data_IF_347037513024
#
_entry.id   IF_347037513024
#
_cell.length_a   1.000
_cell.length_b   1.000
_cell.length_c   1.000
_cell.angle_alpha   90.00
_cell.angle_beta   90.00
_cell.angle_gamma   90.00
#
_symmetry.space_group_name_H-M   'P 1'
#
loop_
_entity.id
_entity.type
_entity.pdbx_description
1 polymer ?
#
# COMPACT_ATOMS: atom_id res chain seq x y z
N UNK A 1 -14.04 -22.10 -21.58
CA UNK A 1 -13.05 -23.04 -21.32
C UNK A 1 -11.28 -22.50 -21.19
N UNK A 2 -11.35 -21.71 -22.46
CA UNK A 2 -10.12 -21.34 -22.49
C UNK A 2 -9.27 -20.18 -21.40
N UNK A 3 -10.15 -19.22 -21.60
CA UNK A 3 -9.81 -18.51 -20.09
C UNK A 3 -9.39 -19.18 -18.68
N UNK A 4 -10.63 -20.41 -18.27
CA UNK A 4 -10.47 -21.11 -17.76
C UNK A 4 -8.86 -21.65 -17.04
N UNK A 5 -8.53 -22.01 -18.25
CA UNK A 5 -7.41 -23.36 -18.08
C UNK A 5 -6.24 -22.10 -18.22
N UNK A 6 -6.45 -21.06 -18.76
CA UNK A 6 -5.08 -19.55 -18.68
C UNK A 6 -4.89 -18.99 -17.74
N UNK A 7 -6.07 -18.98 -16.67
CA UNK A 7 -6.23 -18.85 -15.58
C UNK A 7 -5.81 -19.57 -14.18
N UNK A 8 -5.99 -20.60 -14.32
CA UNK A 8 -5.53 -21.94 -13.68
C UNK A 8 -3.73 -22.11 -13.86
N UNK A 9 -3.44 -21.93 -15.06
CA UNK A 9 -2.39 -22.23 -15.24
C UNK A 9 -1.05 -21.32 -14.72
N UNK A 10 -1.74 -20.19 -14.92
CA UNK A 10 -1.32 -18.91 -14.21
C UNK A 10 -0.84 -18.73 -12.99
N UNK A 11 -2.15 -19.24 -12.23
CA UNK A 11 -2.28 -19.36 -11.25
C UNK A 11 -1.65 -20.66 -10.18
N UNK A 12 -1.40 -21.47 -10.48
CA UNK A 12 -0.96 -22.97 -9.90
C UNK A 12 0.98 -22.31 -10.16
N UNK A 13 0.87 -22.21 -11.54
CA UNK A 13 2.47 -21.35 -11.61
C UNK A 13 3.16 -20.60 -10.63
N UNK A 14 2.18 -19.42 -10.72
CA UNK A 14 2.39 -18.28 -9.38
C UNK A 14 2.88 -18.68 -8.06
N UNK A 15 1.40 -19.27 -7.53
CA UNK A 15 1.60 -20.26 -6.46
C UNK A 15 2.59 -21.42 -5.91
N UNK A 16 3.40 -21.68 -6.79
CA UNK A 16 4.36 -22.67 -6.90
C UNK A 16 5.54 -22.04 -5.80
N UNK A 17 5.43 -20.89 -5.86
CA UNK A 17 6.68 -20.08 -5.13
C UNK A 17 6.65 -20.45 -4.01
N UNK A 18 5.72 -20.02 -2.87
CA UNK A 18 5.53 -20.39 -1.51
C UNK A 18 5.02 -21.37 -1.39
N UNK A 19 4.32 -22.44 -2.06
CA UNK A 19 4.35 -23.63 -2.26
C UNK A 19 5.44 -24.74 -1.62
N UNK A 20 5.96 -24.46 -2.73
CA UNK A 20 7.23 -24.86 -2.45
C UNK A 20 8.09 -24.62 -1.38
N UNK A 21 8.04 -23.48 -0.79
CA UNK A 21 8.58 -22.82 0.70
C UNK A 21 8.20 -23.39 1.68
N UNK A 22 6.83 -23.77 1.75
CA UNK A 22 6.04 -24.55 2.56
C UNK A 22 5.55 -25.69 2.39
N UNK A 23 6.79 -26.59 2.30
CA UNK A 23 6.42 -28.04 2.50
C UNK A 23 6.44 -29.07 3.86
N UNK A 24 5.98 -30.41 4.16
CA UNK A 24 6.28 -31.19 4.70
C UNK A 24 7.46 -31.31 5.11
N UNK A 25 7.98 -31.88 3.80
CA UNK A 25 9.47 -32.67 3.82
C UNK A 25 10.32 -31.69 2.52
N UNK A 26 11.34 -31.13 3.22
CA UNK A 26 11.96 -30.04 2.38
C UNK A 26 12.75 -30.44 1.25
N UNK A 27 12.03 -29.96 0.25
CA UNK A 27 12.43 -29.75 -1.40
C UNK A 27 11.50 -30.92 -2.41
N UNK A 28 10.25 -31.28 -1.30
CA UNK A 28 9.65 -32.46 -1.78
C UNK A 28 8.45 -31.78 -3.15
N UNK A 29 8.48 -30.45 -3.27
CA UNK A 29 8.07 -29.49 -4.73
C UNK A 29 9.03 -29.00 -5.19
N UNK A 30 9.70 -28.93 -6.29
CA UNK A 30 10.31 -28.16 -6.95
C UNK A 30 9.85 -26.50 -7.47
N UNK A 31 10.89 -25.68 -6.77
CA UNK A 31 10.24 -24.30 -7.01
C UNK A 31 10.91 -23.92 -8.64
N UNK A 32 9.62 -23.60 -9.43
CA UNK A 32 10.26 -22.68 -10.84
C UNK A 32 10.91 -21.65 -10.64
N UNK A 33 11.57 -20.97 -11.32
CA UNK A 33 12.71 -19.96 -11.71
C UNK A 33 11.98 -19.12 -12.62
N UNK A 34 11.09 -18.83 -13.05
CA UNK A 34 10.23 -18.13 -14.36
C UNK A 34 8.89 -17.14 -13.59
N UNK A 35 9.30 -16.98 -12.47
CA UNK A 35 8.55 -15.82 -11.53
C UNK A 35 8.18 -14.11 -12.59
N UNK A 36 9.43 -13.90 -12.84
CA UNK A 36 9.21 -12.38 -13.93
C UNK A 36 8.71 -12.56 -14.48
N UNK A 37 8.90 -13.99 -15.71
CA UNK A 37 8.45 -14.02 -17.30
C UNK A 37 7.04 -14.39 -16.89
N UNK A 38 6.50 -14.98 -15.52
CA UNK A 38 5.15 -15.45 -15.45
C UNK A 38 4.45 -13.71 -15.02
N UNK A 39 4.85 -13.18 -14.45
CA UNK A 39 4.41 -11.53 -14.01
C UNK A 39 4.41 -11.18 -15.56
N UNK A 40 5.15 -10.92 -16.39
CA UNK A 40 5.39 -10.01 -17.40
C UNK A 40 3.93 -10.71 -18.30
N UNK A 41 3.76 -12.12 -18.59
CA UNK A 41 2.85 -13.24 -18.96
C UNK A 41 1.14 -12.30 -18.42
N UNK A 42 1.08 -12.61 -17.34
CA UNK A 42 -0.18 -12.27 -16.83
C UNK A 42 0.18 -10.44 -17.15
N UNK A 43 0.58 -9.89 -16.99
CA UNK A 43 0.50 -8.42 -16.93
C UNK A 43 0.08 -8.19 -18.42
N UNK A 44 0.64 -8.56 -19.59
CA UNK A 44 0.13 -8.76 -21.19
C UNK A 44 -1.13 -9.06 -21.25
N UNK A 45 -1.76 -9.97 -20.39
CA UNK A 45 -2.72 -10.83 -20.76
C UNK A 45 -3.87 -9.66 -20.23
N UNK A 46 -3.57 -9.35 -19.25
CA UNK A 46 -4.61 -8.64 -18.03
C UNK A 46 -4.70 -7.24 -18.78
N UNK A 47 -3.31 -6.69 -19.23
CA UNK A 47 -3.50 -5.33 -20.20
C UNK A 47 -4.11 -5.40 -21.35
N UNK A 48 -3.74 -6.04 -22.60
CA UNK A 48 -4.01 -6.41 -24.08
C UNK A 48 -5.83 -7.18 -24.10
N UNK A 49 -5.58 -8.12 -23.03
CA UNK A 49 -7.12 -8.73 -23.33
C UNK A 49 -8.03 -8.07 -22.59
N UNK A 50 -8.48 -7.68 -23.05
CA UNK A 50 -10.16 -7.21 -22.14
C UNK A 50 -11.11 -8.40 -22.35
N UNK A 51 -11.10 -9.16 -22.68
CA UNK A 51 -12.05 -10.44 -22.32
C UNK A 51 -11.38 -11.05 -21.37
N UNK A 52 -10.07 -11.67 -21.37
CA UNK A 52 -9.31 -12.14 -20.15
C UNK A 52 -9.86 -11.50 -19.07
N UNK A 53 -9.12 -10.21 -18.68
CA UNK A 53 -9.28 -9.14 -17.70
C UNK A 53 -10.69 -9.63 -17.33
N UNK A 54 -11.92 -9.07 -18.11
CA UNK A 54 -13.54 -9.18 -17.70
C UNK A 54 -13.53 -11.06 -16.74
N UNK A 55 -13.46 -11.77 -17.17
CA UNK A 55 -13.52 -13.34 -17.04
C UNK A 55 -12.43 -13.49 -15.69
N UNK A 56 -11.50 -12.56 -15.69
CA UNK A 56 -10.79 -12.94 -14.35
C UNK A 56 -11.54 -12.65 -13.01
N UNK A 57 -12.12 -10.84 -13.63
CA UNK A 57 -12.70 -10.59 -12.71
C UNK A 57 -14.36 -10.83 -12.11
N UNK A 58 -14.81 -11.41 -12.90
CA UNK A 58 -16.09 -11.41 -12.95
C UNK A 58 -16.22 -13.24 -12.53
N UNK A 59 -15.96 -14.13 -13.05
CA UNK A 59 -15.60 -15.35 -12.88
C UNK A 59 -14.80 -16.37 -12.06
N UNK A 60 -13.45 -15.77 -12.25
CA UNK A 60 -12.31 -16.72 -11.36
C UNK A 60 -12.48 -16.01 -10.46
N UNK A 61 -11.43 -16.55 -9.41
CA UNK A 61 -10.85 -16.82 -7.71
C UNK A 61 -10.08 -15.73 -7.97
N UNK A 62 -9.67 -14.19 -8.36
CA UNK A 62 -8.70 -13.41 -7.91
C UNK A 62 -7.79 -13.41 -7.21
N UNK A 63 -8.23 -14.14 -5.66
CA UNK A 63 -7.29 -14.14 -4.54
C UNK A 63 -6.09 -15.40 -4.97
N UNK A 64 -6.63 -16.27 -6.17
CA UNK A 64 -5.46 -16.95 -6.64
C UNK A 64 -3.84 -16.32 -6.95
N UNK A 65 -4.66 -15.46 -7.42
CA UNK A 65 -3.28 -14.34 -8.47
C UNK A 65 -3.10 -13.45 -6.83
N UNK A 66 -3.99 -12.79 -6.26
CA UNK A 66 -3.52 -12.00 -5.35
C UNK A 66 -2.64 -12.41 -4.19
N UNK A 67 -2.79 -13.73 -3.86
CA UNK A 67 -1.67 -14.08 -2.67
C UNK A 67 -0.30 -14.24 -2.86
N UNK A 68 -0.16 -15.05 -4.17
CA UNK A 68 1.49 -15.33 -4.70
C UNK A 68 2.30 -13.39 -4.89
N UNK A 69 1.08 -12.75 -5.82
CA UNK A 69 1.89 -10.97 -5.79
C UNK A 69 1.79 -10.59 -4.62
N UNK A 70 1.33 -10.72 -3.71
CA UNK A 70 1.79 -10.01 -2.49
C UNK A 70 2.77 -10.48 -1.54
N UNK A 71 3.09 -11.97 -1.39
CA UNK A 71 4.03 -12.89 -1.54
C UNK A 71 5.53 -12.60 -2.01
N UNK A 72 5.28 -12.27 -3.44
CA UNK A 72 6.71 -11.46 -4.09
C UNK A 72 7.28 -10.53 -3.67
N UNK A 73 6.10 -9.39 -3.51
CA UNK A 73 6.60 -8.13 -3.24
C UNK A 73 6.81 -8.22 -1.08
N UNK A 74 6.22 -8.84 -0.82
CA UNK A 74 6.49 -9.12 0.69
C UNK A 74 8.22 -9.43 0.59
N UNK A 75 8.60 -10.79 0.44
CA UNK A 75 9.63 -11.41 0.00
C UNK A 75 10.57 -11.07 -0.49
N UNK A 76 10.63 -9.94 -1.67
CA UNK A 76 11.22 -9.36 -2.48
C UNK A 76 11.92 -7.72 -2.12
N UNK A 77 11.17 -7.49 -0.56
CA UNK A 77 11.41 -5.87 -0.68
C UNK A 77 12.34 -4.84 -0.18
N UNK A 78 13.29 -6.57 0.50
CA UNK A 78 14.97 -5.78 1.05
C UNK A 78 15.83 -6.02 -0.01
N UNK A 79 15.55 -6.60 -0.98
CA UNK A 79 16.43 -6.66 -2.22
C UNK A 79 16.43 -5.88 -3.34
N UNK A 80 17.50 -4.86 -3.54
CA UNK A 80 17.27 -4.38 -4.72
C UNK A 80 17.14 -4.19 -6.00
N UNK A 81 17.63 -5.85 -6.69
CA UNK A 81 17.54 -6.84 -7.43
C UNK A 81 16.27 -7.20 -7.88
N UNK A 82 15.21 -7.38 -7.05
CA UNK A 82 14.17 -7.60 -6.84
C UNK A 82 13.00 -6.36 -7.39
N UNK A 83 13.30 -5.08 -6.95
CA UNK A 83 12.86 -4.09 -7.21
C UNK A 83 11.87 -4.05 -8.43
N UNK A 84 12.42 -4.33 -9.57
CA UNK A 84 11.46 -4.73 -11.44
C UNK A 84 10.49 -5.66 -10.88
N UNK A 85 10.26 -6.74 -9.87
CA UNK A 85 9.17 -7.73 -10.08
C UNK A 85 8.43 -6.96 -8.88
N UNK A 86 8.57 -5.75 -8.26
CA UNK A 86 7.35 -5.62 -7.07
C UNK A 86 6.74 -4.39 -8.12
N UNK A 87 7.22 -3.79 -8.94
CA UNK A 87 6.71 -2.69 -9.79
C UNK A 87 5.74 -3.07 -10.52
N UNK A 88 6.54 -4.70 -11.14
CA UNK A 88 5.17 -5.24 -12.16
C UNK A 88 3.88 -5.54 -11.38
N UNK A 89 3.91 -6.30 -9.74
CA UNK A 89 3.44 -6.97 -9.01
C UNK A 89 2.24 -5.52 -8.68
N UNK A 90 3.14 -4.55 -8.49
CA UNK A 90 2.15 -3.33 -8.48
C UNK A 90 1.27 -2.88 -9.32
N UNK A 91 1.95 -2.47 -10.58
CA UNK A 91 1.10 -2.50 -11.46
C UNK A 91 -0.25 -3.09 -11.44
N UNK A 92 0.03 -4.36 -11.69
CA UNK A 92 -1.30 -5.59 -11.95
C UNK A 92 -2.17 -5.19 -10.73
N UNK A 93 -1.55 -4.89 -9.50
CA UNK A 93 -2.41 -4.82 -8.67
C UNK A 93 -3.72 -3.65 -8.24
N UNK A 94 -2.48 -2.68 -9.35
CA UNK A 94 -3.20 -1.15 -9.56
C UNK A 94 -4.49 -1.30 -10.72
N UNK A 95 -3.90 -1.81 -11.41
CA UNK A 95 -5.08 -2.33 -12.60
C UNK A 95 -5.86 -2.71 -12.04
N UNK A 96 -5.88 -4.05 -11.77
CA UNK A 96 -7.25 -4.93 -10.75
C UNK A 96 -8.07 -4.05 -9.31
N UNK A 97 -7.19 -3.74 -8.82
CA UNK A 97 -8.23 -2.65 -7.76
C UNK A 97 -8.77 -1.24 -8.47
N UNK A 98 -8.61 -0.97 -9.99
CA UNK A 98 -9.73 -0.13 -10.48
C UNK A 98 -11.28 -0.50 -10.76
N UNK A 99 -11.45 -1.86 -10.25
CA UNK A 99 -12.65 -2.57 -10.74
C UNK A 99 -13.32 -2.74 -9.42
N UNK A 100 -14.46 -2.70 -9.70
CA UNK A 100 -15.65 -3.09 -8.58
C UNK A 100 -15.27 -4.60 -7.14
N UNK A 101 -15.37 -5.46 -8.95
CA UNK A 101 -15.01 -6.89 -8.41
C UNK A 101 -13.61 -7.50 -7.92
N UNK A 102 -13.08 -6.79 -8.25
CA UNK A 102 -12.20 -7.07 -7.54
C UNK A 102 -11.97 -6.90 -5.90
N UNK A 103 -12.09 -5.50 -5.19
CA UNK A 103 -12.49 -5.25 -4.49
C UNK A 103 -13.24 -5.92 -3.35
N UNK A 104 -14.14 -6.19 -4.05
CA UNK A 104 -15.08 -7.45 -3.31
C UNK A 104 -14.79 -8.84 -2.96
N UNK A 105 -13.75 -9.34 -4.04
CA UNK A 105 -13.38 -10.56 -3.80
C UNK A 105 -12.26 -10.70 -2.87
N UNK A 106 -12.05 -9.51 -2.34
CA UNK A 106 -10.72 -9.56 -1.47
C UNK A 106 -11.29 -9.67 0.31
N UNK A 107 -12.86 -9.64 0.24
CA UNK A 107 -13.74 -9.75 1.12
C UNK A 107 -14.03 -11.50 1.50
N UNK A 108 -13.20 -12.20 0.77
CA UNK A 108 -13.33 -13.77 1.39
C UNK A 108 -12.24 -13.88 2.00
N UNK A 109 -12.61 -14.81 3.15
CA UNK A 109 -11.85 -14.94 4.22
C UNK A 109 -10.13 -15.87 3.72
N UNK A 110 -9.25 -15.13 4.68
CA UNK A 110 -7.94 -15.97 4.35
C UNK A 110 -7.70 -16.89 5.17
N UNK A 111 -6.95 -18.02 4.56
CA UNK A 111 -7.07 -19.06 5.70
C UNK A 111 -5.45 -19.63 5.23
N UNK A 112 -5.00 -19.06 4.24
CA UNK A 112 -3.54 -20.03 3.78
C UNK A 112 -2.54 -19.15 5.02
N UNK A 113 -1.49 -20.60 5.59
CA UNK A 113 -0.27 -20.06 6.19
C UNK A 113 0.92 -19.70 4.80
N UNK A 114 1.22 -18.82 5.01
CA UNK A 114 2.04 -18.44 4.53
C UNK A 114 3.78 -18.77 4.80
N UNK A 115 4.41 -18.96 4.07
CA UNK A 115 5.98 -18.71 4.82
C UNK A 115 6.51 -17.89 4.50
N UNK A 116 5.78 -16.86 5.57
CA UNK A 116 6.15 -15.23 5.95
C UNK A 116 6.10 -14.98 7.40
N UNK A 117 6.69 -14.17 7.71
CA UNK A 117 6.94 -13.34 8.65
C UNK A 117 5.63 -12.26 8.78
N UNK A 118 4.63 -12.82 9.00
CA UNK A 118 3.64 -12.13 9.41
C UNK A 118 3.13 -12.39 10.54
N UNK A 119 2.06 -10.66 10.92
CA UNK A 119 1.93 -11.22 12.11
C UNK A 119 0.94 -12.37 12.61
N UNK A 120 0.26 -12.62 13.25
CA UNK A 120 -1.08 -13.20 13.43
C UNK A 120 -2.53 -12.72 13.43
N UNK A 121 -3.05 -13.13 12.28
CA UNK A 121 -4.54 -12.46 12.37
C UNK A 121 -5.31 -13.22 11.27
N UNK A 122 -6.12 -13.23 11.55
CA UNK A 122 -7.82 -13.75 11.00
C UNK A 122 -8.65 -13.13 10.57
N UNK A 123 -8.54 -12.89 9.45
CA UNK A 123 -8.58 -11.78 8.37
C UNK A 123 -9.44 -12.17 7.08
N UNK A 124 -9.36 -11.00 6.19
CA UNK A 124 -9.54 -11.60 4.71
C UNK A 124 -8.59 -11.30 3.71
N UNK A 125 -8.61 -11.21 2.66
CA UNK A 125 -7.48 -11.04 1.47
C UNK A 125 -7.09 -9.59 2.01
N UNK A 126 -7.81 -8.17 1.69
CA UNK A 126 -8.36 -6.98 1.88
C UNK A 126 -6.96 -6.71 3.10
N UNK A 127 -7.31 -7.72 4.46
CA UNK A 127 -6.07 -7.34 5.66
C UNK A 127 -4.52 -7.99 5.09
N UNK A 128 -4.89 -9.31 4.53
CA UNK A 128 -3.75 -9.50 3.77
C UNK A 128 -2.28 -8.10 3.05
N UNK A 129 -3.35 -7.67 1.96
CA UNK A 129 -3.34 -6.24 1.26
C UNK A 129 -2.65 -5.58 1.80
N UNK A 130 -2.88 -5.04 2.72
CA UNK A 130 -2.88 -3.86 3.85
C UNK A 130 -1.60 -4.49 4.27
N UNK A 131 -1.61 -5.33 5.25
CA UNK A 131 -0.48 -5.93 6.33
C UNK A 131 0.39 -6.05 5.19
N UNK A 132 0.21 -6.42 3.80
CA UNK A 132 1.92 -6.63 2.97
C UNK A 132 2.20 -4.94 2.77
N UNK A 133 1.48 -4.61 2.01
CA UNK A 133 1.55 -3.18 1.39
C UNK A 133 2.20 -2.13 2.42
N UNK A 134 1.83 -2.15 3.86
CA UNK A 134 2.22 -1.62 5.04
C UNK A 134 3.80 -2.34 5.30
N UNK A 135 3.77 -3.26 5.32
CA UNK A 135 5.77 -3.84 5.56
C UNK A 135 5.99 -3.49 4.03
N UNK A 136 6.14 -3.26 3.25
CA UNK A 136 6.66 -3.06 1.93
C UNK A 136 7.08 -1.64 1.77
N UNK A 137 6.35 -0.69 2.61
CA UNK A 137 6.30 0.75 2.24
C UNK A 137 7.24 0.58 4.26
N UNK A 138 7.09 0.47 4.66
CA UNK A 138 8.09 0.57 6.46
C UNK A 138 9.42 0.05 6.21
N UNK A 139 9.52 -1.47 5.62
CA UNK A 139 10.76 -2.53 5.53
C UNK A 139 11.32 -2.43 4.18
N UNK A 140 10.63 -1.82 3.36
CA UNK A 140 11.33 -1.54 1.68
C UNK A 140 12.76 -1.06 1.83
N UNK A 141 13.21 -1.13 0.55
CA UNK A 141 14.22 -0.26 -0.03
C UNK A 141 14.01 1.06 -0.59
N UNK A 142 14.38 1.73 -0.30
CA UNK A 142 14.37 3.30 -0.82
C UNK A 142 13.61 3.13 -1.95
N UNK A 143 14.37 2.85 -2.96
CA UNK A 143 13.82 2.96 -4.52
C UNK A 143 12.42 2.65 -4.54
N UNK A 144 11.51 1.96 -3.86
CA UNK A 144 10.04 1.61 -3.36
C UNK A 144 9.26 2.92 -3.24
N UNK A 145 9.79 3.66 -2.99
CA UNK A 145 9.38 5.58 -2.94
C UNK A 145 8.28 5.88 -3.74
N UNK A 146 9.25 5.97 -4.96
CA UNK A 146 8.15 5.50 -6.20
C UNK A 146 6.99 5.03 -6.18
N UNK A 147 6.77 3.97 -5.97
CA UNK A 147 5.36 3.16 -6.17
C UNK A 147 4.71 3.34 -4.60
N UNK A 148 4.97 4.46 -3.78
CA UNK A 148 4.23 4.51 -2.25
C UNK A 148 2.96 4.82 -3.26
N UNK A 149 2.32 5.95 -3.93
CA UNK A 149 1.57 6.35 -4.81
C UNK A 149 1.05 5.08 -4.69
N UNK A 150 1.24 4.35 -6.17
CA UNK A 150 0.37 3.18 -6.46
C UNK A 150 0.09 2.35 -5.11
N UNK A 151 0.32 1.88 -4.16
CA UNK A 151 0.00 1.37 -3.52
C UNK A 151 -0.90 2.00 -2.35
N UNK A 152 -0.94 3.41 -2.17
CA UNK A 152 -2.06 4.02 -1.21
C UNK A 152 -3.20 3.84 -2.14
N UNK A 153 -2.96 4.07 -3.36
CA UNK A 153 -4.08 4.35 -4.34
C UNK A 153 -5.22 2.76 -4.43
N UNK A 154 -4.09 1.86 -4.79
CA UNK A 154 -5.00 0.20 -4.55
C UNK A 154 -5.86 0.15 -2.94
N UNK A 155 -5.03 0.40 -2.16
CA UNK A 155 -5.31 1.06 -0.66
C UNK A 155 -6.94 1.75 -1.05
N UNK A 156 -6.95 2.78 -0.92
CA UNK A 156 -8.12 3.79 -1.44
C UNK A 156 -8.95 3.52 -2.58
N UNK A 157 -8.72 2.41 -3.54
CA UNK A 157 -9.53 2.04 -4.63
C UNK A 157 -10.60 1.04 -3.77
N UNK A 158 -9.84 0.46 -3.07
CA UNK A 158 -10.60 -0.98 -2.25
C UNK A 158 -11.41 -0.70 -1.52
N UNK A 159 -10.75 0.79 -0.56
CA UNK A 159 -11.78 0.99 0.78
C UNK A 159 -13.17 1.01 1.20
N UNK A 160 -13.63 1.62 -0.21
CA UNK A 160 -15.29 1.14 -0.19
C UNK A 160 -16.18 0.38 0.18
N UNK A 161 -15.57 -0.67 -0.51
CA UNK A 161 -15.88 -1.96 -0.92
C UNK A 161 -15.38 -3.36 0.66
N UNK A 162 -14.38 -3.01 1.45
CA UNK A 162 -13.65 -3.86 2.12
C UNK A 162 -14.64 -3.99 3.37
N UNK A 163 -15.15 -4.78 3.84
CA UNK A 163 -16.05 -4.76 5.03
C UNK A 163 -15.08 -5.89 6.09
N UNK A 164 -15.37 -5.65 7.23
CA UNK A 164 -14.29 -6.94 8.64
C UNK A 164 -13.00 -6.56 8.12
N UNK A 165 -12.61 -5.42 8.31
CA UNK A 165 -10.88 -5.10 8.53
C UNK A 165 -10.67 -5.87 9.89
N UNK A 166 -9.98 -6.79 9.69
CA UNK A 166 -8.78 -7.27 11.35
C UNK A 166 -8.49 -6.06 11.91
N UNK A 167 -8.00 -5.89 13.15
CA UNK A 167 -7.52 -5.23 14.19
C UNK A 167 -5.97 -4.68 13.91
N UNK A 168 -5.15 -5.88 12.80
CA UNK A 168 -3.73 -5.55 12.48
C UNK A 168 -4.28 -4.52 11.45
N UNK A 169 -4.86 -4.88 10.63
CA UNK A 169 -5.02 -4.41 9.27
C UNK A 169 -5.74 -2.54 9.79
N UNK A 170 -6.07 -2.21 10.57
CA UNK A 170 -6.37 -1.20 11.03
C UNK A 170 -5.29 -0.70 11.85
N UNK A 171 -4.23 -0.72 12.45
CA UNK A 171 -3.51 -0.64 13.26
C UNK A 171 -2.27 0.00 12.00
N UNK A 172 -2.15 -0.92 11.34
CA UNK A 172 -1.24 -0.86 10.13
C UNK A 172 -1.62 0.50 9.40
N UNK A 173 -2.93 0.99 8.95
CA UNK A 173 -3.07 1.95 8.27
C UNK A 173 -2.97 3.10 8.97
N UNK A 174 -3.38 3.06 10.40
CA UNK A 174 -3.13 4.35 11.07
C UNK A 174 -1.13 4.27 11.66
N UNK A 175 -0.82 3.44 11.26
CA UNK A 175 0.84 3.50 11.57
C UNK A 175 1.55 4.44 9.97
N UNK A 176 0.66 3.73 9.05
CA UNK A 176 1.05 4.48 7.90
C UNK A 176 0.30 5.75 7.74
N UNK A 177 -0.40 6.17 8.32
CA UNK A 177 -1.13 7.80 8.71
C UNK A 177 -0.33 8.65 9.64
N UNK A 178 0.13 7.58 10.73
CA UNK A 178 1.51 8.23 11.57
C UNK A 178 2.58 8.53 11.00
N UNK A 179 2.92 7.54 10.00
CA UNK A 179 4.49 7.98 9.43
C UNK A 179 4.57 9.24 8.58
N UNK A 180 3.21 9.12 7.73
CA UNK A 180 3.37 10.51 6.23
C UNK A 180 2.66 11.69 6.97
N UNK A 181 2.26 11.68 8.07
CA UNK A 181 1.63 12.79 9.04
C UNK A 181 2.63 13.76 9.45
N UNK A 182 3.57 13.28 9.99
CA UNK A 182 4.70 13.60 10.45
C UNK A 182 5.33 14.90 10.26
N UNK A 183 5.58 15.97 10.44
CA UNK A 183 6.26 17.47 10.23
C UNK A 183 7.16 17.29 9.33
N UNK A 184 8.61 16.51 10.03
CA UNK A 184 9.27 16.32 9.57
C UNK A 184 9.49 15.55 8.23
N UNK A 185 8.17 14.53 7.50
CA UNK A 185 7.99 14.03 6.74
C UNK A 185 7.61 15.38 4.91
N UNK A 186 6.44 15.96 6.04
CA UNK A 186 5.30 16.15 5.23
C UNK A 186 6.46 17.80 4.54
N UNK A 187 7.48 17.94 5.36
CA UNK A 187 8.15 19.23 4.87
C UNK A 187 9.49 19.01 3.66
N UNK A 188 9.58 17.84 3.97
CA UNK A 188 10.95 17.28 2.76
C UNK A 188 10.80 17.72 1.57
N UNK A 189 9.55 17.32 1.07
CA UNK A 189 9.24 17.23 -0.16
C UNK A 189 7.49 17.74 -0.47
N UNK A 190 7.87 18.55 -1.88
CA UNK A 190 6.44 19.65 -2.21
C UNK A 190 5.42 18.55 -2.23
N UNK A 191 5.41 17.27 -2.57
CA UNK A 191 4.68 15.87 -3.02
C UNK A 191 4.55 15.21 -1.64
N UNK A 192 4.97 15.13 -0.34
CA UNK A 192 4.71 14.30 0.33
C UNK A 192 3.52 14.38 1.07
N UNK A 193 2.75 15.22 1.04
CA UNK A 193 1.49 15.68 1.16
C UNK A 193 0.41 14.38 0.69
N UNK A 194 0.52 14.28 -1.02
CA UNK A 194 -0.31 13.51 -1.20
C UNK A 194 -0.92 12.02 -0.84
N UNK A 195 0.52 11.81 -0.18
CA UNK A 195 0.53 10.14 0.24
C UNK A 195 -0.62 9.98 1.26
N UNK A 196 -0.72 11.63 2.24
CA UNK A 196 -1.98 11.50 3.25
C UNK A 196 -3.07 11.66 2.87
N UNK A 197 -3.67 12.24 1.23
CA UNK A 197 -5.03 12.38 0.97
C UNK A 197 -4.95 11.17 0.61
N UNK A 198 -4.81 10.46 0.30
CA UNK A 198 -5.32 8.81 -0.29
C UNK A 198 -5.57 7.42 1.02
N UNK A 199 -5.07 8.37 3.04
CA UNK A 199 -5.02 7.65 3.78
C UNK A 199 -6.51 8.23 4.11
N UNK A 200 -6.54 9.29 3.93
CA UNK A 200 -7.76 10.13 4.78
C UNK A 200 -8.83 9.91 3.61
N UNK A 201 -9.02 10.12 2.05
CA UNK A 201 -9.90 9.06 1.65
C UNK A 201 -9.98 7.72 1.63
N UNK A 202 -9.40 6.85 2.32
CA UNK A 202 -9.38 5.71 2.36
C UNK A 202 -10.01 5.49 3.69
N UNK A 203 -9.98 6.49 4.64
CA UNK A 203 -10.24 6.32 5.82
C UNK A 203 -11.93 6.69 5.92
N UNK A 204 -12.14 7.70 5.01
CA UNK A 204 -13.38 8.36 5.16
C UNK A 204 -14.41 7.32 3.96
N UNK A 205 -13.48 6.76 3.21
CA UNK A 205 -14.60 5.21 2.41
C UNK A 205 -14.78 4.62 3.29
N UNK A 206 -14.29 3.89 4.36
CA UNK A 206 -13.83 2.91 5.23
C UNK A 206 -15.50 3.57 6.47
N UNK A 207 -15.15 4.68 6.91
CA UNK A 207 -16.27 5.24 7.55
C UNK A 207 -17.62 5.57 7.05
N UNK A 208 -17.74 6.01 5.47
CA UNK A 208 -19.00 6.20 4.64
C UNK A 208 -19.50 5.44 3.91
N UNK A 209 -18.96 4.48 3.73
CA UNK A 209 -19.49 3.12 3.02
C UNK A 209 -19.67 1.78 4.01
N UNK A 210 -18.74 1.50 4.38
CA UNK A 210 -18.50 0.17 5.57
C UNK A 210 -18.39 0.93 6.80
N UNK A 211 -19.11 1.40 7.20
CA UNK A 211 -19.33 1.43 9.17
C UNK A 211 -19.14 0.01 9.75
N UNK A 212 -20.42 -0.50 9.22
CA UNK A 212 -21.01 -1.40 9.79
C UNK A 212 -19.97 -2.54 8.95
N UNK A 213 -19.41 -3.27 10.18
CA UNK A 213 -18.37 -4.26 10.18
C UNK A 213 -16.65 -3.79 10.06
N UNK A 214 -16.25 -2.72 10.29
CA UNK A 214 -15.42 -2.10 10.47
C UNK A 214 -14.97 -1.53 11.79
N UNK A 215 -15.67 -1.94 12.83
CA UNK A 215 -15.80 -0.95 14.16
C UNK A 215 -13.86 -1.17 14.61
N UNK A 216 -13.86 -2.39 13.94
CA UNK A 216 -11.88 -2.60 14.69
C UNK A 216 -11.10 -1.17 14.07
N UNK A 217 -11.31 -0.27 13.05
CA UNK A 217 -10.93 0.65 12.17
C UNK A 217 -10.92 1.63 13.11
N UNK A 218 -12.27 1.74 13.58
CA UNK A 218 -12.90 2.85 14.23
C UNK A 218 -12.41 3.13 15.36
N UNK A 219 -12.59 1.56 16.14
CA UNK A 219 -11.67 1.66 17.61
C UNK A 219 -10.08 2.10 17.61
N UNK A 220 -9.60 1.57 16.21
CA UNK A 220 -8.19 2.58 16.37
C UNK A 220 -7.86 3.94 15.88
N UNK A 221 -8.79 4.01 15.40
CA UNK A 221 -8.85 5.82 14.99
C UNK A 221 -9.00 6.22 16.58
N UNK A 222 -10.21 5.56 16.99
CA UNK A 222 -10.13 6.24 18.29
C UNK A 222 -8.97 6.56 19.25
N UNK A 223 -8.20 5.42 19.49
CA UNK A 223 -7.15 5.40 19.89
C UNK A 223 -5.83 6.03 19.20
N UNK A 224 -6.43 6.88 18.03
CA UNK A 224 -4.93 7.38 17.76
C UNK A 224 -5.35 8.98 17.10
N UNK A 225 -6.69 9.32 18.03
CA UNK A 225 -7.63 10.88 17.53
C UNK A 225 -6.56 11.64 17.83
N UNK A 226 -5.58 11.92 18.70
CA UNK A 226 -4.64 12.93 18.69
C UNK A 226 -3.39 13.37 17.15
N UNK A 227 -3.46 11.92 16.51
CA UNK A 227 -2.87 12.04 14.82
C UNK A 227 -3.70 13.08 14.21
N UNK A 228 -5.33 12.91 14.50
CA UNK A 228 -5.85 13.38 13.50
C UNK A 228 -5.75 15.14 13.80
N UNK A 229 -5.78 15.30 15.35
CA UNK A 229 -5.76 16.84 15.73
C UNK A 229 -4.40 17.07 15.55
N UNK A 230 -3.20 17.06 16.05
CA UNK A 230 -2.32 17.35 15.00
C UNK A 230 -1.91 17.36 13.27
N UNK A 231 -2.54 16.57 12.74
CA UNK A 231 -2.72 16.85 11.71
C UNK A 231 -2.91 18.30 11.27
N UNK A 232 -4.45 18.49 11.60
CA UNK A 232 -5.30 19.45 11.41
C UNK A 232 -4.91 20.96 11.79
N UNK A 233 -4.12 20.73 13.00
CA UNK A 233 -3.03 21.67 13.80
C UNK A 233 -2.04 22.02 13.13
N UNK A 234 -1.66 21.81 12.19
CA UNK A 234 -0.02 21.61 11.52
C UNK A 234 0.14 23.07 10.92
N UNK A 235 1.17 23.81 11.40
CA UNK A 235 1.73 25.05 11.00
C UNK A 235 2.78 24.91 10.95
N UNK A 236 3.48 26.48 10.08
CA UNK A 236 4.59 26.13 9.47
C UNK A 236 5.81 26.19 11.12
N UNK A 237 7.00 25.57 11.09
CA UNK A 237 8.11 25.51 11.95
C UNK A 237 8.08 26.99 11.98
N UNK A 238 7.84 27.35 13.64
CA UNK A 238 8.45 28.73 13.90
C UNK A 238 9.56 28.99 13.68
N UNK A 239 10.19 30.34 12.83
CA UNK A 239 11.60 30.41 12.43
C UNK A 239 12.52 30.64 14.01
N UNK A 240 12.76 29.76 14.49
CA UNK A 240 13.37 29.66 15.91
C UNK A 240 15.15 29.62 15.01
N UNK A 241 15.36 30.71 15.68
CA UNK A 241 17.18 31.14 15.58
C UNK A 241 17.75 30.25 14.75
N UNK A 242 18.96 29.87 14.04
CA UNK A 242 20.04 29.38 13.57
C UNK A 242 20.88 29.22 15.24
N UNK A 243 20.94 28.11 15.90
CA UNK A 243 22.11 27.87 16.74
C UNK A 243 22.31 26.49 15.75
N UNK A 244 23.96 26.75 15.97
CA UNK A 244 25.12 25.38 15.52
C UNK A 244 24.72 24.84 16.07
N UNK A 245 25.00 23.08 15.25
CA UNK A 245 25.15 22.02 15.83
C UNK A 245 26.34 21.70 17.09
N UNK A 246 26.10 21.73 18.35
CA UNK A 246 26.99 21.16 19.34
C UNK A 246 26.68 19.52 19.56
N UNK A 247 28.05 19.06 18.93
CA UNK A 247 27.33 16.90 19.38
C UNK A 247 27.59 17.26 20.50
N UNK A 248 26.80 16.51 21.33
CA UNK A 248 26.86 15.78 22.79
C UNK A 248 25.75 14.54 22.52
N UNK A 249 25.98 13.55 21.87
CA UNK A 249 25.32 11.92 22.57
C UNK A 249 24.95 12.41 24.24
N UNK A 250 23.98 11.61 24.67
CA UNK A 250 24.43 10.77 25.79
C UNK A 250 23.34 9.65 25.49
N UNK A 251 23.87 7.91 25.93
CA UNK A 251 23.47 7.14 25.65
C UNK A 251 22.41 6.93 26.77
N UNK A 252 21.29 5.86 26.26
CA UNK A 252 20.45 5.39 27.09
C UNK A 252 19.60 4.41 26.76
N UNK A 253 19.22 3.04 27.62
CA UNK A 253 18.65 1.31 26.87
C UNK A 253 17.56 1.37 26.54
N UNK A 254 16.73 0.17 25.84
CA UNK A 254 15.73 0.02 25.93
C UNK A 254 14.90 0.21 25.97
N UNK A 255 13.38 0.11 24.88
CA UNK A 255 12.49 0.00 24.86
C UNK A 255 11.57 -0.04 23.39
N UNK A 256 11.16 -1.23 23.21
CA UNK A 256 10.97 -1.63 21.55
C UNK A 256 9.75 -0.23 20.93
N UNK A 257 10.41 0.47 19.98
CA UNK A 257 9.56 0.72 18.92
C UNK A 257 10.57 2.24 18.06
N UNK A 258 11.53 1.59 17.56
CA UNK A 258 12.32 2.91 16.82
C UNK A 258 11.66 2.23 14.97
N UNK A 259 11.09 3.23 14.86
CA UNK A 259 10.95 3.03 13.55
C UNK A 259 11.60 4.89 12.70
N UNK A 260 12.89 5.03 12.80
CA UNK A 260 13.09 6.57 12.58
C UNK A 260 13.92 5.88 11.33
N UNK A 261 13.60 5.73 10.22
CA UNK A 261 13.92 6.28 8.60
C UNK A 261 12.52 6.80 8.07
N UNK A 262 12.05 7.62 8.01
CA UNK A 262 11.25 8.30 7.06
C UNK A 262 11.15 8.33 5.74
N UNK A 263 10.81 7.78 4.46
CA UNK A 263 11.00 7.80 3.49
C UNK A 263 10.95 8.60 2.41
N UNK A 264 11.13 9.48 2.02
CA UNK A 264 10.71 10.66 1.11
C UNK A 264 9.94 10.05 -0.15
N UNK A 265 8.87 10.68 -0.66
CA UNK A 265 8.43 10.54 -1.99
C UNK A 265 8.71 11.49 -3.21
N UNK A 266 9.71 11.15 -3.59
CA UNK A 266 10.31 11.39 -5.27
C UNK A 266 10.38 10.72 -5.66
N UNK A 267 9.60 10.72 -6.89
CA UNK A 267 10.17 9.87 -8.32
C UNK A 267 7.93 9.52 -7.98
N UNK A 268 7.11 10.28 -8.97
CA UNK A 268 6.14 9.99 -9.74
C UNK A 268 5.55 11.13 -9.77
N UNK A 269 5.27 12.21 -8.95
CA UNK A 269 4.68 13.59 -9.51
C UNK A 269 4.98 14.16 -11.00
N UNK A 270 6.55 13.66 -11.06
CA UNK A 270 7.11 14.61 -12.86
C UNK A 270 6.33 13.93 -13.86
N UNK A 271 5.45 13.55 -13.51
CA UNK A 271 4.86 12.64 -14.95
C UNK A 271 3.25 12.97 -15.14
N UNK A 272 2.94 13.70 -13.85
CA UNK A 272 1.36 14.28 -14.15
C UNK A 272 1.12 15.82 -15.15
N UNK A 273 2.55 16.30 -15.36
CA UNK A 273 2.58 17.62 -16.02
C UNK A 273 3.37 18.11 -16.86
N UNK A 274 3.72 17.49 -18.09
CA UNK A 274 4.06 17.71 -19.49
C UNK A 274 2.89 17.93 -20.73
N UNK A 275 2.14 18.97 -21.28
CA UNK A 275 2.05 19.02 -22.27
C UNK A 275 3.40 19.78 -23.76
N UNK A 276 3.11 18.44 -24.69
CA UNK A 276 4.09 18.59 -25.85
C UNK A 276 4.69 19.92 -26.39
N UNK A 277 5.84 20.29 -26.64
CA UNK A 277 6.12 20.46 -28.01
C UNK A 277 7.80 20.52 -28.12
N UNK A 278 8.38 20.59 -28.59
CA UNK A 278 9.46 21.27 -29.60
C UNK A 278 10.84 21.44 -28.49
N UNK A 279 11.93 20.57 -29.11
CA UNK A 279 13.43 20.87 -29.25
C UNK A 279 13.90 21.92 -28.88
N UNK A 280 14.70 21.37 -27.80
CA UNK A 280 15.94 22.21 -27.65
C UNK A 280 16.39 21.39 -26.15
N UNK A 281 17.89 21.17 -25.71
CA UNK A 281 18.37 20.80 -25.02
C UNK A 281 18.20 22.07 -23.63
N UNK A 282 17.90 21.76 -22.47
CA UNK A 282 17.57 22.76 -21.68
C UNK A 282 18.67 23.09 -20.77
N UNK A 283 19.04 24.02 -20.67
CA UNK A 283 20.04 24.55 -19.53
C UNK A 283 20.26 23.27 -18.68
N UNK A 284 21.55 23.21 -17.68
CA UNK A 284 21.30 22.46 -16.44
C UNK A 284 20.25 23.17 -15.42
N UNK A 285 19.47 23.49 -14.97
CA UNK A 285 18.80 23.58 -13.85
C UNK A 285 19.07 23.19 -13.04
N UNK A 286 20.05 23.98 -12.35
CA UNK A 286 20.47 23.28 -10.64
C UNK A 286 18.56 22.77 -9.76
N UNK A 287 18.52 21.91 -9.63
CA UNK A 287 17.04 21.65 -8.80
C UNK A 287 16.78 22.37 -7.85
N UNK A 288 15.88 23.59 -7.54
CA UNK A 288 15.97 24.11 -6.72
C UNK A 288 15.70 23.50 -5.41
N UNK A 289 16.45 23.54 -4.39
CA UNK A 289 16.04 22.75 -3.01
C UNK A 289 14.61 22.94 -2.64
N UNK A 290 13.56 22.34 -2.49
CA UNK A 290 12.27 22.66 -2.31
C UNK A 290 12.70 23.21 -0.46
N UNK A 291 11.90 24.41 -0.19
CA UNK A 291 11.68 25.20 0.43
C UNK A 291 10.43 25.17 0.88
N UNK A 292 9.30 24.68 2.14
CA UNK A 292 8.01 24.75 2.48
C UNK A 292 7.81 26.52 2.52
N UNK A 293 6.56 26.81 2.04
CA UNK A 293 6.30 27.75 2.31
C UNK A 293 4.64 28.11 2.99
N UNK A 294 4.26 29.01 3.78
CA UNK A 294 2.81 29.09 4.55
C UNK A 294 2.20 28.66 3.16
N UNK A 295 2.17 29.61 2.08
CA UNK A 295 0.78 29.54 0.99
C UNK A 295 1.03 27.88 0.22
N UNK A 296 2.22 27.26 0.39
CA UNK A 296 2.24 26.00 -0.16
C UNK A 296 1.50 24.68 1.11
N UNK A 297 1.85 25.08 2.10
CA UNK A 297 1.06 24.08 3.25
C UNK A 297 -0.56 24.88 3.11
N UNK A 298 -0.74 26.38 2.84
CA UNK A 298 -2.28 26.47 3.42
C UNK A 298 -2.60 25.52 1.72
N UNK A 299 -2.06 25.93 0.73
CA UNK A 299 -2.70 25.37 -0.63
C UNK A 299 -3.34 24.24 -0.82
N UNK A 300 -2.86 22.79 0.12
CA UNK A 300 -3.13 21.77 -0.18
C UNK A 300 -4.16 21.44 1.62
N UNK A 301 -3.70 22.04 2.94
CA UNK A 301 -4.26 21.79 3.60
C UNK A 301 -5.84 22.28 3.70
N UNK A 302 -5.55 23.28 3.37
CA UNK A 302 -7.73 23.57 3.03
C UNK A 302 -8.35 22.15 2.13
N UNK A 303 -7.61 21.95 1.42
CA UNK A 303 -8.08 20.72 0.25
C UNK A 303 -8.20 19.24 1.11
N UNK A 304 -7.98 19.09 2.65
CA UNK A 304 -7.63 17.86 2.90
C UNK A 304 -8.88 17.01 3.46
N UNK A 305 -9.66 16.00 3.02
CA UNK A 305 -10.67 15.50 3.21
C UNK A 305 -10.69 15.05 4.93
N UNK A 306 -10.16 15.97 5.96
CA UNK A 306 -9.85 15.46 7.43
C UNK A 306 -10.99 15.48 7.94
N UNK A 307 -12.08 16.14 7.90
CA UNK A 307 -13.29 16.99 8.49
C UNK A 307 -14.10 15.49 8.75
N UNK A 308 -14.95 14.42 7.56
CA UNK A 308 -15.18 13.36 7.78
C UNK A 308 -14.61 12.17 9.41
N UNK A 309 -13.41 12.13 9.65
CA UNK A 309 -12.72 11.61 10.28
C UNK A 309 -12.58 12.46 12.07
N UNK A 310 -12.55 13.75 11.66
CA UNK A 310 -12.36 14.62 13.14
C UNK A 310 -13.96 14.49 13.24
N UNK A 311 -14.94 14.73 12.21
CA UNK A 311 -16.36 14.38 13.02
C UNK A 311 -16.91 13.14 14.09
N UNK A 312 -16.31 12.36 13.08
CA UNK A 312 -16.59 11.06 13.83
C UNK A 312 -15.64 10.57 15.64
N UNK A 313 -14.54 11.14 15.66
CA UNK A 313 -13.71 11.00 16.70
C UNK A 313 -14.99 12.46 18.04
N UNK A 314 -14.67 13.51 17.34
CA UNK A 314 -15.59 14.41 18.43
C UNK A 314 -16.65 13.88 18.69
N UNK A 315 -17.58 12.88 17.78
CA UNK A 315 -18.76 12.69 18.44
C UNK A 315 -18.67 11.35 19.62
N UNK A 316 -17.53 10.49 19.32
CA UNK A 316 -17.51 8.83 19.37
C UNK A 316 -16.77 9.17 21.03
N UNK A 317 -16.10 10.17 20.97
CA UNK A 317 -14.67 10.21 22.11
C UNK A 317 -15.28 10.29 23.66
N UNK A 318 -16.11 12.11 23.14
CA UNK A 318 -16.84 12.12 24.60
C UNK A 318 -18.06 10.70 25.09
N UNK A 319 -18.64 10.08 24.45
CA UNK A 319 -19.28 9.53 24.60
C UNK A 319 -18.65 7.89 24.87
N UNK A 320 -17.74 7.34 24.48
CA UNK A 320 -16.44 6.36 24.94
C UNK A 320 -15.88 6.74 26.28
N UNK A 321 -15.54 7.86 26.60
CA UNK A 321 -15.31 8.64 27.70
C UNK A 321 -16.71 8.27 28.97
N UNK A 322 -17.76 8.82 28.82
CA UNK A 322 -18.89 9.03 29.06
C UNK A 322 -19.40 7.51 29.64
N UNK A 323 -19.16 6.29 28.80
CA UNK A 323 -19.46 4.92 28.94
C UNK A 323 -18.19 4.15 29.59
N UNK A 324 -17.06 4.63 29.50
CA UNK A 324 -16.19 4.69 30.93
C UNK A 324 -16.40 5.03 31.86
N UNK A 325 -16.67 5.85 32.17
CA UNK A 325 -17.45 6.14 33.67
C UNK A 325 -18.37 5.63 34.55
N UNK A 326 -19.60 4.92 33.44
CA UNK A 326 -20.33 5.02 34.19
C UNK A 326 -20.37 3.19 34.23
N UNK A 327 -19.61 2.53 33.61
CA UNK A 327 -19.15 1.19 33.90
C UNK A 327 -18.55 0.95 35.18
N UNK A 328 -18.99 -0.16 36.18
CA UNK A 328 -19.14 -0.52 36.97
C UNK A 328 -17.70 -0.67 37.79
N UNK A 329 -16.38 -0.37 37.48
CA UNK A 329 -15.31 -0.41 37.54
C UNK A 329 -14.17 0.52 36.59
N UNK A 330 -14.55 1.31 36.41
CA UNK A 330 -13.62 2.66 35.66
C UNK A 330 -12.84 2.32 34.43
N UNK A 331 -13.52 1.13 33.53
CA UNK A 331 -13.15 0.77 32.37
C UNK A 331 -13.79 0.04 31.71
N UNK A 332 -13.71 -0.10 30.03
CA UNK A 332 -14.54 -1.34 29.54
C UNK A 332 -13.64 -1.97 29.22
N UNK A 333 -13.98 -3.30 28.67
CA UNK A 333 -12.67 -3.86 27.83
C UNK A 333 -13.44 -3.86 26.54
N UNK A 334 -11.96 -4.11 25.52
CA UNK A 334 -12.04 -3.71 23.67
C UNK A 334 -12.98 -4.14 23.90
N UNK A 335 -13.54 -5.63 23.99
CA UNK A 335 -15.24 -6.40 23.76
C UNK A 335 -16.17 -5.64 23.66
N UNK A 336 -16.54 -4.75 24.72
CA UNK A 336 -17.47 -4.12 25.26
C UNK A 336 -17.51 -2.44 24.49
N UNK A 337 -16.43 -1.86 24.53
CA UNK A 337 -16.17 -1.16 23.46
C UNK A 337 -16.62 -1.57 21.86
N UNK A 338 -15.98 -2.49 21.44
CA UNK A 338 -16.53 -2.71 19.97
C UNK A 338 -17.40 -3.25 19.98
N UNK A 339 -18.42 -3.86 20.80
CA UNK A 339 -19.67 -3.35 20.50
C UNK A 339 -20.70 -2.23 20.80
N UNK A 340 -20.37 -1.43 21.65
CA UNK A 340 -20.75 -0.05 21.48
C UNK A 340 -20.77 0.64 20.09
N UNK A 341 -19.25 0.82 19.79
CA UNK A 341 -19.27 0.65 17.93
C UNK A 341 -20.39 0.77 17.27
N UNK A 342 -20.17 -1.00 17.48
CA UNK A 342 -21.27 -1.69 16.40
C UNK A 342 -22.52 -0.83 16.61
N UNK A 343 -23.39 -0.76 18.19
CA UNK A 343 -24.69 -0.12 18.06
C UNK A 343 -24.55 1.20 17.64
N UNK A 344 -23.83 1.61 17.36
CA UNK A 344 -23.41 3.16 17.72
C UNK A 344 -24.22 3.63 16.09
N UNK A 345 -25.18 4.55 15.39
CA UNK A 345 -25.64 4.33 14.35
C UNK A 345 -24.70 6.36 14.00
N UNK A 346 -24.56 6.19 12.44
CA UNK A 346 -23.76 7.32 12.05
C UNK A 346 -24.90 7.90 11.29
N UNK A 347 -25.65 7.84 10.79
CA UNK A 347 -27.07 8.50 10.45
C UNK A 347 -26.80 9.67 10.90
N UNK A 348 -27.03 10.96 9.95
CA UNK A 348 -27.16 12.11 10.05
C UNK A 348 -26.18 12.95 11.38
N UNK A 349 -24.80 11.98 11.77
CA UNK A 349 -23.94 12.74 11.72
C UNK A 349 -22.62 12.92 11.09
N UNK A 350 -22.74 12.17 9.80
CA UNK A 350 -21.79 12.63 9.05
C UNK A 350 -21.89 13.29 7.92
N UNK A 351 -21.11 14.04 7.23
CA UNK A 351 -21.38 14.82 6.21
C UNK A 351 -22.25 13.99 5.04
N UNK A 352 -22.46 14.39 4.29
CA UNK A 352 -23.18 13.84 2.84
C UNK A 352 -21.82 13.15 2.55
N UNK A 353 -22.17 11.54 1.97
CA UNK A 353 -21.02 10.66 1.64
C UNK A 353 -20.81 11.18 0.72
N UNK A 354 -19.22 11.38 0.12
CA UNK A 354 -18.73 12.10 -1.22
C UNK A 354 -18.62 10.59 -2.20
N UNK A 355 -18.93 11.46 -3.55
CA UNK A 355 -18.72 10.17 -4.52
C UNK A 355 -17.48 9.34 -4.60
N UNK A 356 -17.46 7.68 -4.42
CA UNK A 356 -16.84 7.04 -4.83
C UNK A 356 -15.59 7.63 -5.99
N UNK A 357 -14.65 7.57 -5.83
CA UNK A 357 -13.27 8.01 -6.53
C UNK A 357 -12.63 6.48 -6.56
N UNK A 358 -13.04 6.25 -8.04
CA UNK A 358 -11.91 4.66 -8.48
C UNK A 358 -10.60 5.39 -9.15
N UNK A 359 -9.66 5.39 -8.71
CA UNK A 359 -8.15 5.68 -9.58
C UNK A 359 -7.59 4.34 -10.42
N UNK A 360 -8.35 4.80 -11.88
CA UNK A 360 -7.88 3.57 -12.81
C UNK A 360 -6.62 3.73 -13.29
N UNK A 361 -5.78 2.08 -13.37
CA UNK A 361 -3.97 2.74 -14.27
C UNK A 361 -4.49 3.44 -15.63
N UNK A 362 -4.02 4.17 -15.85
CA UNK A 362 -3.73 4.76 -16.94
C UNK A 362 -2.28 4.28 -17.54
N UNK A 363 -2.61 4.00 -18.67
CA UNK A 363 -1.51 3.50 -19.47
C UNK A 363 -0.71 5.30 -20.40
N UNK A 364 0.73 5.53 -19.47
CA UNK A 364 1.73 6.37 -20.39
C UNK A 364 2.71 6.30 -20.71
N UNK A 365 3.64 6.85 -21.41
CA UNK A 365 4.68 7.02 -22.08
C UNK A 365 5.98 6.59 -21.08
N UNK A 366 5.84 6.91 -20.45
CA UNK A 366 6.63 6.50 -19.50
C UNK A 366 6.95 4.88 -18.81
N UNK A 367 5.21 4.30 -18.30
CA UNK A 367 5.34 3.13 -17.87
C UNK A 367 5.43 2.02 -19.40
N UNK A 368 4.90 2.42 -20.14
CA UNK A 368 5.39 1.58 -21.59
C UNK A 368 6.85 1.49 -22.03
N UNK A 369 7.72 2.75 -21.68
CA UNK A 369 9.21 2.39 -21.66
C UNK A 369 9.62 0.94 -20.43
N UNK A 370 9.21 1.76 -19.54
CA UNK A 370 9.55 0.69 -18.22
C UNK A 370 8.76 -0.76 -18.25
N UNK A 371 7.74 -0.82 -19.08
CA UNK A 371 7.35 -2.19 -19.31
C UNK A 371 8.37 -3.02 -20.21
N UNK A 372 8.42 -2.28 -21.48
CA UNK A 372 9.35 -2.71 -22.65
C UNK A 372 10.51 -3.15 -21.87
N UNK A 373 11.21 -1.96 -21.50
CA UNK A 373 12.76 -2.31 -20.87
C UNK A 373 12.68 -3.15 -19.68
N UNK A 374 11.74 -3.53 -19.05
CA UNK A 374 11.70 -4.34 -17.54
C UNK A 374 11.50 -5.85 -18.43
N UNK A 375 10.91 -6.11 -19.54
CA UNK A 375 10.49 -7.24 -20.56
C UNK A 375 11.33 -7.62 -21.02
N UNK A 376 12.33 -6.86 -22.00
CA UNK A 376 13.45 -7.03 -22.82
C UNK A 376 14.39 -7.46 -21.42
N UNK A 377 14.68 -7.08 -20.06
CA UNK A 377 15.57 -6.97 -19.21
C UNK A 377 15.42 -8.28 -19.07
N UNK A 378 14.13 -8.88 -18.32
CA UNK A 378 13.62 -10.55 -18.37
C UNK A 378 14.28 -11.37 -18.99
N UNK A 379 14.09 -11.02 -20.60
CA UNK A 379 14.31 -11.97 -21.46
C UNK A 379 15.65 -11.95 -21.68
N UNK A 380 16.65 -10.76 -21.81
CA UNK A 380 17.82 -10.55 -21.89
C UNK A 380 18.56 -11.88 -20.83
N UNK A 381 18.31 -11.16 -19.27
CA UNK A 381 19.25 -11.83 -18.43
C UNK A 381 19.01 -13.17 -18.20
N UNK A 382 17.59 -14.06 -19.09
CA UNK A 382 17.37 -15.46 -18.80
C UNK A 382 18.33 -15.96 -20.27
N UNK A 383 18.43 -15.24 -21.36
CA UNK A 383 19.50 -15.96 -22.72
C UNK A 383 20.83 -15.88 -21.83
N UNK A 384 21.02 -15.24 -21.61
CA UNK A 384 22.51 -14.45 -20.71
C UNK A 384 22.95 -16.24 -19.70
N UNK A 385 21.72 -16.73 -19.01
CA UNK A 385 22.23 -17.69 -18.05
C UNK A 385 22.02 -18.76 -18.59
N UNK A 386 21.15 -18.93 -20.10
CA UNK A 386 21.93 -20.30 -20.54
C UNK A 386 23.24 -20.20 -21.44
N UNK A 387 23.29 -19.33 -22.10
CA UNK A 387 24.65 -19.16 -22.79
C UNK A 387 25.82 -19.70 -22.00
N UNK A 388 26.16 -18.80 -20.37
CA UNK A 388 27.33 -19.37 -19.54
C UNK A 388 27.24 -20.37 -19.36
N UNK A 389 25.86 -21.57 -19.12
CA UNK A 389 26.26 -22.79 -18.74
C UNK A 389 26.44 -23.65 -19.84
N UNK A 390 25.74 -23.40 -20.91
CA UNK A 390 26.77 -23.79 -22.42
C UNK A 390 27.92 -24.01 -22.69
N UNK A 391 28.62 -22.73 -22.34
CA UNK A 391 30.00 -22.70 -22.11
C UNK A 391 30.60 -23.48 -21.01
N UNK A 392 29.85 -23.74 -19.62
CA UNK A 392 30.98 -24.78 -18.78
C UNK A 392 30.87 -26.11 -19.16
N UNK A 393 29.45 -26.36 -19.82
CA UNK A 393 29.21 -27.51 -20.28
C UNK A 393 30.16 -28.09 -21.26
N UNK A 394 30.62 -27.17 -22.13
CA UNK A 394 31.54 -27.52 -23.42
C UNK A 394 33.29 -27.45 -22.26
N UNK A 395 33.30 -26.76 -21.58
CA UNK A 395 34.24 -26.54 -20.87
C UNK A 395 34.77 -28.14 -19.61
N UNK A 396 33.80 -28.90 -19.41
CA UNK A 396 34.02 -29.99 -19.10
C UNK A 396 33.99 -31.22 -19.59
N UNK A 397 33.47 -30.71 -21.12
CA UNK A 397 33.96 -32.05 -22.15
C UNK A 397 35.02 -31.82 -22.76
N UNK A 398 36.21 -30.90 -22.55
CA UNK A 398 37.36 -30.67 -22.65
C UNK A 398 38.32 -31.29 -22.00
#
# INVERSE_FOLDING_TARGET
EDFELLFNGLAKLLNNYHQAMNTLLPNSIKQIKCHQELLVLLWKLLDENKAFLQYTLKRADMNRIVVPLLFLMYEGRKEPSKVGMIHICTFILLLLSGERDFAVNLNKPFELKLPLDLPPFHGNHADLLIVCLHKVIVNGYEKLNSVYNCFLTIVSNISPYVKKLNMVSSVRLLRLFKLFSQPRYLFDNDANHHLIFFLLDTFNNLIQYQYEGNEQLVYAMVQNKDLFQKLNALAMPAASAHTAPTTATPKAQDSLDEVDVVPSVAALTALTDVSGDDVAAPPVVVPVKFTPTDEWLQGWKKKLPINTSLRLLQYLVPQLEDACEVASGGSLDEAAILVFLRSTTMVGLLPVPHAIVIRKYQTNQFTNLWFTTFTWGVIFLRNQGMMIKSAFSLGELM
#
